data_IF_622725698071
#
_entry.id   IF_622725698071
#
_cell.length_a   1.000
_cell.length_b   1.000
_cell.length_c   1.000
_cell.angle_alpha   90.00
_cell.angle_beta   90.00
_cell.angle_gamma   90.00
#
_symmetry.space_group_name_H-M   'P 1'
#
loop_
_entity.id
_entity.type
_entity.pdbx_description
1 polymer ?
#
# COMPACT_ATOMS: atom_id res chain seq x y z
N UNK A 1 19.12 3.98 -16.87
CA UNK A 1 17.66 3.08 -16.59
C UNK A 1 18.16 2.29 -15.19
N UNK A 2 17.88 2.69 -14.01
CA UNK A 2 18.34 1.58 -12.95
C UNK A 2 16.96 0.24 -13.01
N UNK A 3 17.11 -0.61 -13.60
CA UNK A 3 16.51 -2.30 -13.47
C UNK A 3 17.43 -2.82 -12.10
N UNK A 4 16.66 -3.09 -11.23
CA UNK A 4 16.80 -4.11 -9.85
C UNK A 4 17.05 -5.59 -10.62
N UNK A 5 17.54 -6.39 -11.19
CA UNK A 5 17.45 -7.86 -12.27
C UNK A 5 16.81 -8.94 -11.36
N UNK A 6 16.08 -8.87 -10.33
CA UNK A 6 15.40 -9.54 -9.88
C UNK A 6 14.23 -8.83 -9.26
N UNK A 7 13.44 -7.56 -9.67
CA UNK A 7 12.03 -7.26 -9.17
C UNK A 7 11.88 -6.24 -10.64
N UNK A 8 10.81 -7.01 -11.67
CA UNK A 8 10.43 -5.19 -12.16
C UNK A 8 9.79 -4.26 -11.36
N UNK A 9 11.25 -3.10 -11.08
CA UNK A 9 10.51 -2.26 -10.47
C UNK A 9 10.62 -0.85 -11.30
N UNK A 10 9.71 0.14 -11.81
CA UNK A 10 9.83 1.56 -12.35
C UNK A 10 10.13 2.23 -11.19
N UNK A 11 11.09 3.51 -11.91
CA UNK A 11 11.47 4.55 -10.75
C UNK A 11 10.64 4.98 -10.55
N UNK A 12 9.34 4.54 -9.90
CA UNK A 12 8.14 5.54 -9.86
C UNK A 12 7.82 5.16 -7.78
N UNK A 13 7.44 6.00 -6.96
CA UNK A 13 7.22 5.53 -5.71
C UNK A 13 6.36 5.03 -4.82
N UNK A 14 5.25 4.78 -6.26
CA UNK A 14 4.18 3.76 -6.29
C UNK A 14 4.66 2.62 -5.71
N UNK A 15 5.40 2.58 -7.00
CA UNK A 15 5.86 0.92 -7.55
C UNK A 15 6.89 0.32 -7.04
N UNK A 16 7.92 1.34 -6.43
CA UNK A 16 8.70 0.68 -5.17
C UNK A 16 8.37 0.38 -3.81
N UNK A 17 7.00 0.86 -3.34
CA UNK A 17 6.59 0.61 -1.80
C UNK A 17 5.12 -0.59 -2.30
N UNK A 18 5.19 -0.85 -3.21
CA UNK A 18 4.39 -1.88 -3.90
C UNK A 18 4.90 -3.11 -4.17
N UNK A 19 6.07 -2.91 -4.59
CA UNK A 19 7.12 -4.09 -4.51
C UNK A 19 7.68 -4.30 -2.92
N UNK A 20 7.82 -3.49 -2.57
CA UNK A 20 7.97 -3.62 -1.01
C UNK A 20 7.18 -4.14 -0.15
N UNK A 21 5.91 -3.64 -0.60
CA UNK A 21 4.74 -4.84 0.13
C UNK A 21 4.76 -6.40 -0.58
N UNK A 22 4.72 -6.40 -1.80
CA UNK A 22 4.93 -7.65 -2.01
C UNK A 22 5.81 -8.33 -1.66
N UNK A 23 6.70 -8.16 -1.39
CA UNK A 23 7.99 -9.00 -1.25
C UNK A 23 8.05 -9.61 0.55
N UNK A 24 7.26 -8.25 1.00
CA UNK A 24 7.13 -8.66 2.49
C UNK A 24 5.75 -9.85 2.91
N UNK A 25 4.89 -9.47 1.82
CA UNK A 25 3.36 -10.66 1.81
C UNK A 25 4.19 -11.94 1.39
N UNK A 26 5.53 -11.97 0.33
CA UNK A 26 5.94 -13.54 0.36
C UNK A 26 6.39 -14.14 1.16
N UNK A 27 6.84 -13.59 2.20
CA UNK A 27 7.49 -13.57 3.34
C UNK A 27 6.49 -14.57 4.68
N UNK A 28 5.63 -13.46 4.58
CA UNK A 28 4.54 -13.17 5.78
C UNK A 28 3.85 -15.09 5.08
N UNK A 29 3.63 -15.05 3.83
CA UNK A 29 3.01 -16.02 2.90
C UNK A 29 3.79 -17.54 3.24
N UNK A 30 4.88 -17.82 3.69
CA UNK A 30 5.67 -18.51 3.97
C UNK A 30 6.54 -18.57 5.04
N UNK A 31 5.98 -17.71 6.39
CA UNK A 31 5.70 -18.16 7.57
C UNK A 31 5.50 -19.41 8.51
N UNK A 32 5.75 -19.89 9.75
CA UNK A 32 5.04 -21.18 10.05
C UNK A 32 3.94 -20.44 11.02
N UNK A 33 3.65 -19.23 10.82
CA UNK A 33 2.49 -18.14 11.80
C UNK A 33 1.28 -18.90 11.56
N UNK A 34 0.40 -19.66 12.61
CA UNK A 34 -0.67 -19.67 12.72
C UNK A 34 -2.09 -18.85 12.12
N UNK A 35 -1.95 -17.91 12.30
CA UNK A 35 -2.36 -16.58 11.99
C UNK A 35 -2.67 -15.98 10.74
N UNK A 36 -1.02 -15.94 10.26
CA UNK A 36 -1.22 -15.71 8.75
C UNK A 36 -1.65 -16.88 8.30
N UNK A 37 -1.38 -18.35 8.63
CA UNK A 37 -2.21 -19.08 7.63
C UNK A 37 -2.97 -19.20 7.57
N UNK A 38 -4.00 -19.15 8.73
CA UNK A 38 -5.65 -18.80 9.29
C UNK A 38 -6.41 -17.37 8.09
N UNK A 39 -5.30 -16.34 7.40
CA UNK A 39 -5.72 -15.44 6.91
C UNK A 39 -5.63 -15.79 5.44
N UNK A 40 -5.06 -16.78 5.16
CA UNK A 40 -4.72 -16.67 3.83
C UNK A 40 -5.12 -17.97 2.99
N UNK A 41 -5.68 -19.15 4.00
CA UNK A 41 -6.07 -20.65 3.64
C UNK A 41 -6.81 -20.67 2.74
N UNK A 42 -7.62 -19.92 3.42
CA UNK A 42 -9.47 -20.21 2.67
C UNK A 42 -9.67 -19.04 1.50
N UNK A 43 -8.44 -18.17 0.49
CA UNK A 43 -8.63 -17.39 -0.03
C UNK A 43 -8.06 -17.13 -1.31
N UNK A 44 -8.96 -17.42 -2.26
CA UNK A 44 -8.12 -17.43 -3.77
C UNK A 44 -8.84 -16.07 -4.37
N UNK A 45 -7.65 -15.10 -4.49
CA UNK A 45 -8.30 -13.69 -5.00
C UNK A 45 -6.99 -13.22 -5.65
N UNK A 46 -7.34 -12.19 -6.32
CA UNK A 46 -6.44 -10.82 -6.99
C UNK A 46 -6.78 -9.55 -7.08
N UNK A 47 -5.64 -8.91 -6.35
CA UNK A 47 -5.59 -7.37 -5.84
C UNK A 47 -4.46 -7.09 -6.66
N UNK A 48 -5.37 -5.91 -7.58
CA UNK A 48 -4.35 -4.75 -8.54
C UNK A 48 -4.29 -3.50 -7.95
N UNK A 49 -3.54 -2.93 -7.23
CA UNK A 49 -3.06 -1.55 -6.98
C UNK A 49 -2.41 -1.02 -7.97
N UNK A 50 -2.38 0.60 -8.26
CA UNK A 50 -1.87 1.52 -9.69
C UNK A 50 -2.16 2.99 -9.44
N UNK A 51 -1.75 3.35 -10.34
CA UNK A 51 -2.27 4.39 -11.27
C UNK A 51 -2.35 4.69 -12.54
N UNK A 52 -3.03 4.62 -13.03
CA UNK A 52 -3.60 4.42 -14.76
C UNK A 52 -2.73 6.23 -15.32
N UNK A 53 -2.51 6.92 -14.00
CA UNK A 53 -2.66 8.61 -14.91
C UNK A 53 -1.04 8.06 -15.09
N UNK A 54 -0.30 7.40 -14.08
CA UNK A 54 1.31 7.19 -14.29
C UNK A 54 1.46 5.62 -14.58
N UNK A 55 0.92 5.20 -15.28
CA UNK A 55 1.12 4.06 -15.93
C UNK A 55 1.85 2.87 -15.07
N UNK A 56 1.31 3.45 -13.87
CA UNK A 56 1.81 1.63 -12.55
C UNK A 56 1.01 1.06 -12.46
N UNK A 57 1.11 0.17 -12.19
CA UNK A 57 -0.07 -1.24 -12.14
C UNK A 57 1.39 -2.40 -11.31
N UNK A 58 0.91 -3.14 -10.04
CA UNK A 58 1.13 -4.29 -9.26
C UNK A 58 0.13 -5.20 -9.37
N UNK A 59 -0.17 -6.58 -8.93
CA UNK A 59 -0.79 -7.10 -8.71
C UNK A 59 -0.20 -8.11 -7.60
N UNK A 60 -1.17 -8.45 -6.58
CA UNK A 60 -0.75 -9.49 -5.91
C UNK A 60 -1.81 -10.70 -6.26
N UNK A 61 -1.40 -12.00 -5.98
CA UNK A 61 -2.20 -13.62 -6.40
C UNK A 61 -2.12 -14.01 -4.91
N UNK A 62 -3.32 -14.41 -3.94
CA UNK A 62 -3.36 -14.64 -3.33
C UNK A 62 -4.41 -16.10 -3.52
N UNK A 63 -3.44 -17.74 -3.22
CA UNK A 63 -4.29 -19.02 -3.91
C UNK A 63 -3.77 -19.66 -2.67
N UNK A 64 -4.91 -20.13 -1.40
CA UNK A 64 -5.31 -20.90 -0.77
C UNK A 64 -3.63 -20.97 0.12
N UNK A 65 -3.52 -19.98 1.06
CA UNK A 65 -2.01 -20.03 1.55
C UNK A 65 -0.79 -19.77 0.87
N UNK A 66 -0.72 -19.61 -0.54
CA UNK A 66 0.16 -19.34 -1.31
C UNK A 66 0.46 -17.85 -1.76
N UNK A 67 1.43 -17.07 -2.11
CA UNK A 67 1.38 -15.90 -2.40
C UNK A 67 2.09 -15.63 -3.60
N UNK A 68 1.82 -15.01 -4.85
CA UNK A 68 2.71 -14.13 -5.42
C UNK A 68 2.17 -12.93 -6.38
N UNK A 69 3.45 -12.25 -6.77
CA UNK A 69 3.37 -10.73 -6.87
C UNK A 69 3.83 -10.52 -8.26
N UNK A 70 3.48 -9.51 -9.43
CA UNK A 70 3.63 -9.01 -10.41
C UNK A 70 3.36 -8.00 -10.81
N UNK A 71 4.67 -7.23 -11.34
CA UNK A 71 4.32 -5.89 -12.15
C UNK A 71 3.36 -5.90 -13.46
N UNK A 72 2.66 -4.89 -13.33
CA UNK A 72 1.61 -4.42 -14.79
C UNK A 72 0.47 -4.84 -13.79
N UNK A 73 -0.62 -4.71 -14.84
CA UNK A 73 -2.25 -4.64 -14.57
C UNK A 73 -2.44 -6.75 -14.59
N UNK A 74 -3.41 -6.67 -13.67
CA UNK A 74 -3.83 -8.24 -14.32
C UNK A 74 -5.38 -8.19 -15.06
N UNK A 75 -5.52 -8.73 -15.39
CA UNK A 75 -6.71 -9.23 -16.51
C UNK A 75 -8.03 -8.79 -16.20
N UNK A 76 -8.46 -9.34 -15.05
CA UNK A 76 -9.85 -9.87 -14.42
C UNK A 76 -9.47 -9.60 -13.12
N UNK A 77 -8.69 -8.58 -12.17
CA UNK A 77 -8.50 -8.63 -10.54
C UNK A 77 -9.77 -8.98 -9.82
N UNK A 78 -9.78 -9.34 -8.83
CA UNK A 78 -11.26 -9.80 -7.91
C UNK A 78 -11.42 -8.35 -6.93
N UNK A 79 -10.27 -7.22 -6.73
CA UNK A 79 -10.12 -5.92 -6.59
C UNK A 79 -9.38 -5.25 -7.46
N UNK A 80 -9.60 -3.86 -7.88
CA UNK A 80 -8.69 -2.99 -8.48
C UNK A 80 -8.86 -1.94 -7.45
N UNK A 81 -7.75 -0.94 -7.25
CA UNK A 81 -7.88 -0.01 -6.40
C UNK A 81 -6.86 1.37 -7.63
N UNK A 82 -7.01 2.01 -7.87
CA UNK A 82 -6.59 3.04 -9.18
C UNK A 82 -6.72 4.64 -8.33
N UNK A 83 -5.04 4.53 -7.73
CA UNK A 83 -5.58 6.15 -7.99
C UNK A 83 -5.18 6.99 -8.65
N UNK A 84 -5.72 8.34 -7.87
CA UNK A 84 -5.25 9.24 -8.84
C UNK A 84 -3.69 9.83 -9.56
N UNK A 85 -2.97 9.92 -9.29
CA UNK A 85 -1.49 9.78 -9.20
C UNK A 85 -0.43 8.78 -7.95
N UNK A 86 0.57 8.47 -8.14
CA UNK A 86 1.44 7.89 -7.61
C UNK A 86 1.32 8.74 -5.97
N UNK A 87 1.67 9.31 -5.49
CA UNK A 87 1.92 10.51 -4.68
C UNK A 87 0.80 9.93 -3.69
N UNK A 88 -0.50 10.63 -4.10
CA UNK A 88 -1.71 10.05 -3.32
C UNK A 88 -1.69 8.47 -2.82
N UNK A 89 -1.22 7.57 -3.97
CA UNK A 89 -1.44 6.07 -3.38
C UNK A 89 -0.28 5.68 -2.64
N UNK A 90 0.76 6.58 -2.49
CA UNK A 90 2.04 6.43 -1.37
C UNK A 90 1.58 6.97 -0.29
N UNK A 91 0.86 8.07 0.16
CA UNK A 91 0.08 8.88 0.94
C UNK A 91 -1.12 7.81 1.71
N UNK A 92 -1.67 6.99 1.18
CA UNK A 92 -2.92 6.50 1.33
C UNK A 92 -2.74 5.52 1.95
N UNK A 93 -1.29 4.35 1.63
CA UNK A 93 -0.64 3.51 1.82
C UNK A 93 0.04 3.25 3.10
N UNK A 94 0.56 4.23 3.55
CA UNK A 94 1.45 4.32 3.95
C UNK A 94 0.54 5.18 5.49
N UNK A 95 -0.40 5.96 5.08
CA UNK A 95 -1.10 6.19 6.19
C UNK A 95 -2.22 5.53 7.16
N UNK A 96 -2.08 4.52 6.79
CA UNK A 96 -3.10 3.28 7.23
C UNK A 96 -4.17 3.63 7.90
N UNK A 97 -4.82 4.77 7.74
CA UNK A 97 -5.73 4.95 7.88
C UNK A 97 -7.47 4.91 7.41
N UNK A 98 -8.23 3.86 7.51
CA UNK A 98 -9.64 3.65 6.60
C UNK A 98 -10.46 4.88 6.53
N UNK A 99 -10.53 6.04 7.55
CA UNK A 99 -11.23 7.38 7.29
C UNK A 99 -10.42 7.63 6.34
N UNK A 100 -9.19 7.76 5.99
CA UNK A 100 -8.86 8.88 4.97
C UNK A 100 -8.53 8.40 3.53
N UNK A 101 -8.76 6.58 3.79
CA UNK A 101 -9.51 5.84 2.63
C UNK A 101 -10.23 6.33 2.24
N UNK A 102 -11.77 6.27 2.79
CA UNK A 102 -13.08 6.52 2.76
C UNK A 102 -13.18 8.10 1.85
N UNK A 103 -12.37 9.30 2.71
CA UNK A 103 -12.07 10.15 2.31
C UNK A 103 -12.05 10.46 0.70
N UNK A 104 -11.33 9.78 0.41
CA UNK A 104 -10.16 9.39 -1.21
C UNK A 104 -10.59 8.71 -2.28
N UNK A 105 -12.05 8.11 -1.70
CA UNK A 105 -13.13 7.76 -2.46
C UNK A 105 -13.93 8.53 -2.61
N UNK A 106 -14.38 9.58 -1.83
CA UNK A 106 -15.45 10.32 -1.98
C UNK A 106 -15.13 11.47 -2.81
N UNK A 107 -14.08 11.69 -2.72
CA UNK A 107 -13.37 12.70 -3.41
C UNK A 107 -12.84 12.86 -4.78
N UNK A 108 -13.18 11.43 -5.21
CA UNK A 108 -12.56 10.85 -6.61
C UNK A 108 -10.85 10.91 -6.61
N UNK A 109 -10.07 10.52 -5.55
CA UNK A 109 -8.75 10.64 -5.23
C UNK A 109 -8.03 9.17 -5.49
N UNK A 110 -9.01 8.32 -5.36
CA UNK A 110 -9.13 6.59 -6.27
C UNK A 110 -10.69 6.21 -6.53
N UNK A 111 -9.96 5.13 -7.10
CA UNK A 111 -11.44 4.68 -8.06
C UNK A 111 -11.23 3.04 -7.44
N UNK A 112 -12.27 2.44 -7.20
CA UNK A 112 -12.07 0.86 -7.18
C UNK A 112 -13.52 0.14 -7.69
N UNK A 113 -12.64 -0.96 -8.24
CA UNK A 113 -13.82 -1.78 -9.02
C UNK A 113 -13.41 -2.99 -8.49
N UNK A 114 -14.90 -4.10 -8.65
CA UNK A 114 -14.56 -5.48 -8.36
C UNK A 114 -15.22 -5.78 -6.32
N UNK A 115 -14.60 -6.43 -6.06
CA UNK A 115 -15.39 -6.68 -4.49
C UNK A 115 -14.69 -6.03 -3.52
N UNK A 116 -15.14 -4.77 -2.64
CA UNK A 116 -15.21 -4.08 -1.73
C UNK A 116 -15.18 -5.20 -0.36
N UNK A 117 -15.61 -6.03 -0.13
CA UNK A 117 -14.90 -6.48 1.13
C UNK A 117 -13.56 -7.18 1.42
N UNK A 118 -12.90 -6.94 0.10
CA UNK A 118 -11.47 -7.51 0.03
C UNK A 118 -10.84 -6.50 0.57
N UNK A 119 -11.19 -5.29 1.10
CA UNK A 119 -10.13 -4.16 1.49
C UNK A 119 -10.04 -4.61 3.16
N UNK A 120 -11.07 -5.07 3.46
CA UNK A 120 -11.75 -5.24 5.44
C UNK A 120 -10.60 -6.56 5.12
N UNK A 121 -10.38 -7.56 4.25
CA UNK A 121 -10.08 -8.62 4.67
C UNK A 121 -8.49 -8.41 4.14
N UNK A 122 -8.33 -7.83 3.28
CA UNK A 122 -6.39 -6.96 3.50
C UNK A 122 -6.13 -6.28 4.28
N UNK A 123 -6.61 -5.55 5.30
CA UNK A 123 -6.25 -5.02 6.45
C UNK A 123 -6.08 -5.44 7.51
N UNK A 124 -6.48 -6.95 7.48
CA UNK A 124 -6.33 -7.64 8.61
C UNK A 124 -4.76 -8.38 8.37
N UNK A 125 -4.60 -8.61 7.04
CA UNK A 125 -3.43 -9.21 6.89
C UNK A 125 -2.24 -7.47 6.86
N UNK A 126 -2.49 -6.84 6.51
CA UNK A 126 -1.89 -5.76 6.47
C UNK A 126 -1.44 -5.21 7.65
N UNK A 127 -1.86 -5.38 8.81
CA UNK A 127 -1.75 -5.07 10.26
C UNK A 127 -0.49 -5.58 10.93
N UNK A 128 0.47 -7.35 9.76
CA UNK A 128 1.59 -7.81 9.93
C UNK A 128 2.45 -7.63 8.69
N UNK A 129 1.95 -6.60 7.77
CA UNK A 129 3.49 -6.18 6.90
C UNK A 129 4.17 -5.46 7.31
N UNK A 130 3.22 -4.30 8.44
CA UNK A 130 4.29 -3.32 9.28
C UNK A 130 5.14 -4.66 10.25
N UNK A 131 6.20 -4.41 10.32
CA UNK A 131 7.52 -5.25 11.29
C UNK A 131 7.06 -4.84 13.11
N UNK A 132 7.06 -5.67 13.54
CA UNK A 132 7.12 -5.19 14.89
C UNK A 132 8.06 -4.16 15.28
N UNK A 133 8.23 -3.48 15.84
CA UNK A 133 9.50 -2.67 16.06
C UNK A 133 9.76 -3.13 17.37
N UNK A 134 11.22 -3.58 17.47
CA UNK A 134 11.76 -4.32 18.59
C UNK A 134 11.64 -3.68 19.39
N UNK A 135 11.48 -4.00 21.15
CA UNK A 135 11.08 -2.97 22.12
C UNK A 135 12.58 -2.30 22.36
N UNK A 136 13.76 -2.62 22.07
CA UNK A 136 14.39 -1.72 22.28
C UNK A 136 14.76 -0.55 21.54
N UNK A 137 13.43 -0.66 20.49
CA UNK A 137 13.77 0.84 19.72
C UNK A 137 12.58 1.55 19.72
N UNK A 138 11.75 0.99 20.43
CA UNK A 138 10.06 1.65 21.04
C UNK A 138 10.43 2.76 21.56
N UNK A 139 11.43 3.01 22.83
CA UNK A 139 11.47 3.92 23.24
C UNK A 139 12.22 4.93 22.17
N UNK A 140 12.97 4.86 21.33
CA UNK A 140 13.88 5.48 20.69
C UNK A 140 13.05 5.91 19.30
N UNK A 141 11.77 5.47 18.79
CA UNK A 141 10.94 5.96 18.21
C UNK A 141 10.15 6.42 18.34
N UNK A 142 9.56 6.35 19.83
CA UNK A 142 8.70 7.56 20.89
C UNK A 142 8.97 8.58 21.25
N UNK A 143 10.62 8.91 21.11
CA UNK A 143 11.61 10.35 21.16
C UNK A 143 11.22 11.02 19.99
N UNK A 144 11.33 9.98 19.06
CA UNK A 144 11.15 10.57 17.50
C UNK A 144 9.75 10.75 16.90
N UNK A 145 9.10 9.84 17.09
CA UNK A 145 7.40 10.39 17.09
C UNK A 145 7.06 12.09 16.97
N UNK A 146 7.33 12.45 18.15
CA UNK A 146 6.71 14.25 17.42
C UNK A 146 7.51 15.19 16.75
N UNK A 147 8.22 14.29 16.15
CA UNK A 147 9.25 15.22 15.48
C UNK A 147 8.94 14.45 13.73
N UNK A 148 8.63 13.58 13.61
CA UNK A 148 8.11 12.88 12.88
C UNK A 148 6.44 13.79 12.29
N UNK A 149 5.56 13.47 13.21
CA UNK A 149 4.34 14.20 13.68
C UNK A 149 4.55 16.23 13.19
N UNK A 150 5.59 16.42 13.66
CA UNK A 150 5.78 17.99 13.40
C UNK A 150 6.12 17.95 11.68
N UNK A 151 7.00 17.27 11.08
CA UNK A 151 7.58 17.16 9.81
C UNK A 151 6.54 16.80 8.73
N UNK A 152 5.98 15.92 9.23
CA UNK A 152 4.55 15.76 8.88
C UNK A 152 3.58 16.78 8.38
N UNK A 153 3.20 17.85 9.80
CA UNK A 153 2.41 18.73 9.65
C UNK A 153 2.58 19.78 8.92
N UNK A 154 4.01 19.62 8.81
CA UNK A 154 5.00 21.37 8.47
C UNK A 154 4.88 20.94 6.62
N UNK A 155 5.21 19.86 6.27
CA UNK A 155 4.84 19.08 4.60
C UNK A 155 3.50 19.24 4.34
N UNK A 156 2.62 18.71 5.30
CA UNK A 156 0.95 19.15 4.50
C UNK A 156 0.62 20.27 4.75
N UNK A 157 1.23 21.55 5.77
CA UNK A 157 0.63 23.05 5.39
C UNK A 157 1.02 23.61 4.15
N UNK A 158 2.77 22.73 4.17
CA UNK A 158 3.54 23.60 2.68
C UNK A 158 2.50 22.81 1.35
N UNK A 159 1.96 22.00 1.35
CA UNK A 159 1.35 21.44 0.34
C UNK A 159 -0.22 21.90 0.01
N UNK A 160 -0.92 22.58 1.06
CA UNK A 160 -1.65 22.98 1.12
C UNK A 160 -1.86 24.65 1.07
N UNK A 161 -0.46 25.50 1.19
CA UNK A 161 -0.15 26.54 0.79
C UNK A 161 -0.37 26.52 -0.59
N UNK A 162 0.89 25.53 -1.24
CA UNK A 162 0.68 25.68 -2.65
C UNK A 162 -0.28 25.45 -3.41
N UNK A 163 -1.43 24.16 -3.31
CA UNK A 163 -2.64 24.24 -3.59
C UNK A 163 -3.71 25.62 -3.65
N UNK A 164 -3.45 26.34 -2.68
CA UNK A 164 -4.41 27.61 -2.55
C UNK A 164 -3.42 28.78 -3.32
N UNK A 165 -2.39 28.77 -4.12
CA UNK A 165 -1.66 29.69 -4.98
C UNK A 165 -1.85 29.48 -6.39
N UNK A 166 -2.06 27.78 -6.62
CA UNK A 166 -2.19 27.48 -7.68
C UNK A 166 -3.78 27.57 -8.43
N UNK A 167 -4.56 28.01 -7.41
CA UNK A 167 -6.44 27.60 -7.19
C UNK A 167 -6.86 29.59 -7.71
N UNK A 168 -5.50 30.55 -7.85
CA UNK A 168 -6.06 31.96 -7.96
C UNK A 168 -5.25 32.29 -9.15
#
# INVERSE_FOLDING_TARGET
MFTLPILNIKANPLDALLAAVGYRLAMLAKSDDPNIAKILNDRKVSIELGSKADGVARYYVFDNGSFNQYSGSANNPSLRIDFKDSMTGVKLLTGGNVAAFMTAIQDKELVMEGDYSLLMWFNQLAKHIVPEIPAEVKPLLEKARPLAEKAQGVASQLIGMAKHKLSK
#
